data_IF_818807359927
#
_entry.id   IF_818807359927
#
_cell.length_a   1.000
_cell.length_b   1.000
_cell.length_c   1.000
_cell.angle_alpha   90.00
_cell.angle_beta   90.00
_cell.angle_gamma   90.00
#
_symmetry.space_group_name_H-M   'P 1'
#
loop_
_entity.id
_entity.type
_entity.pdbx_description
1 polymer ?
#
# COMPACT_ATOMS: atom_id res chain seq x y z
N UNK A 1 -13.98 6.18 -6.34
CA UNK A 1 -13.42 5.52 -5.65
C UNK A 1 -14.14 5.18 -4.69
N UNK A 2 -14.45 4.03 -4.94
CA UNK A 2 -15.50 2.97 -3.89
C UNK A 2 -14.62 2.83 -2.95
N UNK A 3 -14.85 2.55 -1.32
CA UNK A 3 -14.21 1.94 0.03
C UNK A 3 -15.26 1.38 0.53
N UNK A 4 -14.55 0.86 1.57
CA UNK A 4 -15.10 -0.13 2.16
C UNK A 4 -14.73 -0.19 3.58
N UNK A 5 -15.00 0.07 4.91
CA UNK A 5 -14.36 0.06 6.34
C UNK A 5 -15.03 -0.84 7.35
N UNK A 6 -14.37 -1.48 8.34
CA UNK A 6 -14.83 -2.62 8.72
C UNK A 6 -13.86 -3.00 9.70
N UNK A 7 -14.27 -4.51 9.67
CA UNK A 7 -13.25 -5.36 10.34
C UNK A 7 -13.47 -6.51 9.89
N UNK A 8 -12.02 -7.48 9.99
CA UNK A 8 -12.16 -8.99 10.26
C UNK A 8 -11.50 -9.26 11.18
N UNK A 9 -12.27 -10.40 11.91
CA UNK A 9 -11.75 -11.45 13.38
C UNK A 9 -11.37 -12.64 12.86
N UNK A 10 -10.61 -14.20 13.64
CA UNK A 10 -10.70 -15.14 13.91
C UNK A 10 -12.29 -15.67 13.79
N UNK A 11 -12.80 -15.46 12.98
CA UNK A 11 -13.86 -16.77 12.05
C UNK A 11 -14.47 -17.37 11.32
N UNK A 12 -14.95 -18.61 11.35
CA UNK A 12 -14.96 -19.75 10.48
C UNK A 12 -13.98 -20.22 10.01
N UNK A 13 -13.47 -20.89 11.07
CA UNK A 13 -12.31 -21.23 11.13
C UNK A 13 -10.73 -20.36 10.13
N UNK A 14 -10.95 -19.82 9.93
CA UNK A 14 -10.10 -18.67 9.49
C UNK A 14 -9.73 -17.62 10.64
N UNK A 15 -7.89 -17.11 10.41
CA UNK A 15 -7.54 -16.39 11.10
C UNK A 15 -7.79 -15.07 9.97
N UNK A 16 -7.97 -14.07 11.45
CA UNK A 16 -7.88 -12.36 10.71
C UNK A 16 -7.52 -12.23 9.54
N UNK A 17 -6.15 -12.46 9.09
CA UNK A 17 -5.60 -12.02 7.73
C UNK A 17 -5.31 -12.75 6.76
N UNK A 18 -6.19 -14.07 6.83
CA UNK A 18 -6.58 -14.81 6.10
C UNK A 18 -8.12 -14.44 5.67
N UNK A 19 -9.11 -13.94 6.02
CA UNK A 19 -10.12 -13.30 6.26
C UNK A 19 -10.43 -11.97 5.45
N UNK A 20 -8.92 -11.17 5.66
CA UNK A 20 -8.97 -10.09 4.60
C UNK A 20 -8.60 -10.81 3.09
N UNK A 21 -8.32 -11.37 2.66
CA UNK A 21 -7.97 -11.45 1.39
C UNK A 21 -9.66 -11.91 0.88
N UNK A 22 -10.28 -12.17 1.86
CA UNK A 22 -11.78 -12.93 0.90
C UNK A 22 -12.45 -10.89 1.00
N UNK A 23 -12.07 -10.42 2.22
CA UNK A 23 -12.74 -8.93 1.89
C UNK A 23 -12.29 -8.29 0.83
N UNK A 24 -11.10 -8.30 0.62
CA UNK A 24 -10.31 -7.77 -0.73
C UNK A 24 -10.97 -8.02 -1.81
N UNK A 25 -10.69 -9.47 -1.91
CA UNK A 25 -11.47 -10.34 -3.33
C UNK A 25 -12.68 -9.61 -3.55
N UNK A 26 -13.80 -9.95 -2.70
CA UNK A 26 -15.78 -9.52 -2.44
C UNK A 26 -15.31 -8.18 -3.22
N UNK A 27 -14.57 -7.13 -2.45
CA UNK A 27 -14.80 -5.29 -2.56
C UNK A 27 -14.23 -5.31 -4.38
N UNK A 28 -12.80 -6.10 -4.58
CA UNK A 28 -12.57 -5.94 -5.85
C UNK A 28 -12.98 -5.99 -7.04
N UNK A 29 -13.97 -7.79 -6.57
CA UNK A 29 -15.01 -8.09 -7.69
C UNK A 29 -16.52 -7.25 -7.87
N UNK A 30 -16.88 -6.87 -6.70
CA UNK A 30 -18.33 -5.89 -7.11
C UNK A 30 -17.86 -4.39 -7.50
N UNK A 31 -16.69 -4.04 -7.55
CA UNK A 31 -15.81 -3.38 -8.23
C UNK A 31 -15.35 -3.10 -9.33
N UNK A 32 -15.86 -4.53 -10.34
CA UNK A 32 -15.47 -4.33 -12.30
C UNK A 32 -13.96 -5.11 -11.94
N UNK A 33 -13.10 -5.44 -10.96
CA UNK A 33 -11.80 -6.06 -10.57
C UNK A 33 -12.35 -7.55 -11.23
N UNK A 34 -11.41 -8.39 -11.80
CA UNK A 34 -11.75 -10.08 -11.87
C UNK A 34 -10.87 -10.71 -11.14
N UNK A 35 -10.65 -11.46 -10.65
CA UNK A 35 -10.05 -12.33 -10.02
C UNK A 35 -9.81 -13.59 -10.93
N UNK A 36 -8.36 -13.57 -11.14
CA UNK A 36 -7.41 -14.81 -11.58
C UNK A 36 -7.29 -15.93 -11.02
N UNK A 37 -7.32 -16.00 -9.72
CA UNK A 37 -7.52 -17.25 -8.36
C UNK A 37 -7.36 -16.08 -7.05
N UNK A 38 -8.27 -17.53 -6.88
CA UNK A 38 -8.64 -17.20 -5.50
C UNK A 38 -8.31 -18.69 -4.62
N UNK A 39 -7.13 -19.18 -3.58
CA UNK A 39 -6.71 -20.36 -3.35
C UNK A 39 -6.89 -19.54 -2.07
N UNK A 40 -8.37 -20.55 -1.15
CA UNK A 40 -8.76 -20.21 0.19
C UNK A 40 -8.92 -21.85 0.51
N UNK A 41 -7.70 -22.44 1.69
CA UNK A 41 -7.67 -23.79 2.04
C UNK A 41 -7.11 -24.09 3.63
N UNK A 42 -6.81 -25.11 3.93
CA UNK A 42 -6.39 -25.18 5.26
C UNK A 42 -4.66 -25.05 5.45
N UNK A 43 -3.83 -24.97 4.20
CA UNK A 43 -2.10 -24.98 3.93
C UNK A 43 -2.39 -23.43 3.34
N UNK A 44 -2.93 -22.85 2.36
CA UNK A 44 -2.85 -21.91 1.48
C UNK A 44 -3.97 -20.86 1.26
N UNK A 45 -3.45 -19.61 1.37
CA UNK A 45 -4.60 -17.57 1.20
C UNK A 45 -4.10 -17.50 0.11
N UNK A 46 -4.29 -17.63 -1.23
CA UNK A 46 -3.83 -16.72 -2.08
C UNK A 46 -4.91 -16.10 -2.86
N UNK A 47 -4.73 -14.61 -3.54
CA UNK A 47 -5.17 -13.83 -4.62
C UNK A 47 -4.60 -13.25 -5.32
N UNK A 48 -4.92 -13.27 -6.56
CA UNK A 48 -4.37 -12.72 -7.70
C UNK A 48 -5.70 -12.17 -8.27
N UNK A 49 -5.49 -10.57 -8.43
CA UNK A 49 -6.47 -9.70 -9.50
C UNK A 49 -5.93 -9.42 -10.14
N UNK A 50 -6.77 -9.08 -11.51
CA UNK A 50 -6.38 -7.74 -12.53
C UNK A 50 -7.77 -6.79 -12.74
N UNK A 51 -6.90 -5.79 -12.24
CA UNK A 51 -7.68 -4.71 -12.55
C UNK A 51 -7.95 -4.31 -14.43
N UNK A 52 -8.83 -3.22 -14.54
CA UNK A 52 -9.23 -3.00 -15.58
C UNK A 52 -8.62 -1.75 -16.21
N UNK A 53 -7.86 -0.82 -15.35
CA UNK A 53 -7.24 0.36 -16.19
C UNK A 53 -8.49 1.47 -15.51
N UNK A 54 -7.93 2.79 -15.60
CA UNK A 54 -9.29 4.28 -16.12
C UNK A 54 -9.94 3.89 -17.25
N UNK A 55 -9.43 2.88 -18.44
CA UNK A 55 -9.74 3.03 -19.59
C UNK A 55 -10.73 1.62 -19.78
N UNK A 56 -10.90 1.08 -18.97
CA UNK A 56 -11.56 -0.60 -18.84
C UNK A 56 -10.85 -1.73 -19.69
N UNK A 57 -9.74 -1.07 -20.53
CA UNK A 57 -9.16 -1.83 -21.29
C UNK A 57 -7.91 -2.47 -20.78
N UNK A 58 -7.27 -1.97 -19.79
CA UNK A 58 -6.34 -2.46 -19.46
C UNK A 58 -6.11 -3.87 -18.99
N UNK A 59 -4.53 -4.91 -18.60
CA UNK A 59 -4.66 -5.66 -17.67
C UNK A 59 -3.10 -5.67 -16.75
N UNK A 60 -4.11 -4.94 -15.58
CA UNK A 60 -2.94 -5.03 -14.27
C UNK A 60 -3.29 -5.72 -13.33
N UNK A 61 -2.36 -6.51 -13.35
CA UNK A 61 -2.60 -8.04 -12.92
C UNK A 61 -1.57 -7.73 -11.16
N UNK A 62 -2.36 -8.16 -10.09
CA UNK A 62 -1.82 -7.68 -8.76
C UNK A 62 -2.08 -8.86 -7.73
N UNK A 63 -1.71 -9.08 -6.75
CA UNK A 63 -2.22 -10.49 -5.69
C UNK A 63 -1.95 -9.82 -4.42
N UNK A 64 -2.00 -10.88 -3.43
CA UNK A 64 -2.13 -11.10 -2.11
C UNK A 64 -2.24 -12.08 -1.65
N UNK A 65 -1.30 -12.84 -0.47
CA UNK A 65 -1.29 -14.17 -0.17
C UNK A 65 -0.94 -13.95 1.46
N UNK A 66 -1.04 -14.72 2.27
CA UNK A 66 -0.70 -14.89 3.63
C UNK A 66 0.50 -15.48 3.97
N UNK A 67 1.38 -15.33 4.97
CA UNK A 67 2.52 -15.58 5.19
C UNK A 67 2.53 -15.62 6.65
N UNK A 68 2.76 -16.99 7.55
CA UNK A 68 2.48 -16.75 9.32
C UNK A 68 3.38 -18.05 9.84
N UNK A 69 3.78 -18.09 10.93
CA UNK A 69 3.94 -18.58 11.62
C UNK A 69 3.45 -18.37 13.36
N UNK A 70 2.66 -19.30 13.95
CA UNK A 70 2.47 -19.40 15.26
C UNK A 70 3.24 -19.36 16.23
N UNK A 71 4.45 -20.34 15.63
CA UNK A 71 5.08 -20.63 17.10
C UNK A 71 6.54 -19.34 17.09
N UNK A 72 6.43 -18.64 15.91
CA UNK A 72 6.94 -17.16 15.95
C UNK A 72 6.32 -15.81 16.13
N UNK A 73 4.92 -16.16 16.43
CA UNK A 73 3.64 -15.02 16.42
C UNK A 73 4.04 -13.83 15.41
N UNK A 74 3.68 -14.31 14.22
CA UNK A 74 3.82 -13.17 12.86
C UNK A 74 2.45 -14.02 12.58
N UNK A 75 1.73 -12.49 11.41
CA UNK A 75 0.54 -13.50 10.56
C UNK A 75 0.24 -12.67 9.65
N UNK A 76 1.29 -12.45 8.61
CA UNK A 76 1.51 -11.20 7.89
C UNK A 76 0.94 -11.40 6.18
N UNK A 77 0.57 -10.26 5.34
CA UNK A 77 0.26 -10.62 4.47
C UNK A 77 1.70 -10.45 3.29
N UNK A 78 1.29 -10.52 1.93
CA UNK A 78 2.01 -10.36 1.03
C UNK A 78 1.48 -9.00 0.37
N UNK A 79 2.08 -8.15 -0.19
CA UNK A 79 1.69 -7.48 -1.35
C UNK A 79 2.22 -7.58 -2.37
N UNK A 80 1.53 -8.04 -3.30
CA UNK A 80 2.67 -8.38 -4.71
C UNK A 80 1.61 -7.80 -6.12
N UNK A 81 2.65 -7.35 -7.06
CA UNK A 81 2.79 -7.94 -8.70
C UNK A 81 3.19 -8.32 -9.51
N UNK A 82 2.43 -8.30 -10.85
CA UNK A 82 2.76 -9.16 -11.39
C UNK A 82 2.59 -8.13 -13.34
N UNK A 83 3.67 -8.76 -14.08
CA UNK A 83 3.54 -8.72 -15.73
C UNK A 83 2.45 -9.75 -16.50
N UNK A 84 1.92 -10.37 -16.01
CA UNK A 84 1.14 -11.40 -16.42
C UNK A 84 0.37 -12.62 -15.37
N UNK A 85 -0.43 -13.21 -15.96
CA UNK A 85 -0.70 -14.27 -15.34
C UNK A 85 -0.66 -15.78 -15.82
N UNK A 86 -0.32 -16.44 -15.57
CA UNK A 86 -0.11 -17.69 -15.93
C UNK A 86 -1.00 -19.18 -15.23
N UNK A 87 -1.79 -19.81 -15.77
CA UNK A 87 -2.51 -20.86 -14.97
C UNK A 87 -2.49 -21.76 -14.05
N UNK A 88 -1.63 -22.25 -14.39
CA UNK A 88 -0.53 -23.22 -14.49
C UNK A 88 0.65 -22.99 -13.50
N UNK A 89 0.88 -21.90 -13.27
CA UNK A 89 2.14 -21.30 -12.30
C UNK A 89 1.71 -21.61 -10.87
N UNK A 90 2.61 -21.30 -9.78
CA UNK A 90 2.38 -21.13 -8.96
C UNK A 90 2.34 -19.40 -8.53
N UNK A 91 1.40 -19.05 -7.43
CA UNK A 91 1.95 -17.62 -6.61
C UNK A 91 3.67 -16.90 -7.07
N UNK A 92 4.28 -17.76 -6.52
CA UNK A 92 5.69 -17.07 -7.16
C UNK A 92 6.16 -17.52 -8.00
N UNK A 93 5.37 -17.87 -8.97
CA UNK A 93 6.23 -18.13 -10.44
C UNK A 93 5.30 -17.49 -11.60
N UNK A 94 4.42 -16.71 -11.19
CA UNK A 94 3.64 -15.35 -11.81
C UNK A 94 4.81 -14.72 -12.47
N UNK A 95 4.26 -14.49 -14.02
CA UNK A 95 5.40 -13.83 -14.85
C UNK A 95 5.67 -12.10 -13.88
N UNK A 96 7.06 -11.89 -14.09
CA UNK A 96 7.08 -10.52 -13.53
C UNK A 96 6.92 -10.61 -11.81
N UNK A 97 6.77 -11.33 -11.27
CA UNK A 97 6.65 -11.61 -9.69
C UNK A 97 7.42 -10.55 -8.98
N UNK A 98 6.83 -10.10 -8.08
CA UNK A 98 7.16 -8.59 -6.94
C UNK A 98 6.59 -9.26 -5.77
N UNK A 99 6.98 -9.45 -5.03
CA UNK A 99 6.89 -9.40 -3.37
C UNK A 99 7.46 -8.70 -2.25
N UNK A 100 6.38 -8.10 -1.35
CA UNK A 100 6.60 -6.50 -0.47
C UNK A 100 5.52 -7.27 0.67
N UNK A 101 6.14 -7.88 2.01
CA UNK A 101 5.37 -8.48 2.91
C UNK A 101 4.53 -7.07 4.13
N UNK A 102 3.72 -7.44 4.26
CA UNK A 102 2.70 -6.07 5.24
C UNK A 102 2.75 -6.92 6.72
N UNK A 103 2.81 -6.83 7.64
CA UNK A 103 2.61 -6.69 9.10
C UNK A 103 0.99 -6.54 9.28
N UNK A 104 0.61 -8.17 9.74
CA UNK A 104 -0.67 -8.04 10.30
C UNK A 104 -1.13 -8.78 11.79
N UNK A 105 -2.41 -9.51 11.27
CA UNK A 105 -3.12 -10.13 13.15
C UNK A 105 -3.70 -10.73 13.17
N UNK A 106 -3.08 -12.09 13.58
CA UNK A 106 -4.33 -13.44 13.70
C UNK A 106 -5.85 -13.15 14.28
N UNK A 107 -5.85 -12.14 15.20
CA UNK A 107 -7.52 -12.08 15.91
C UNK A 107 -8.42 -10.45 15.57
N UNK A 108 -8.13 -9.80 15.10
CA UNK A 108 -8.53 -8.96 14.82
C UNK A 108 -8.02 -7.77 13.73
N UNK A 109 -8.54 -7.56 12.88
CA UNK A 109 -7.47 -6.27 11.54
C UNK A 109 -8.86 -5.15 11.61
N UNK A 110 -9.08 -3.91 11.86
CA UNK A 110 -9.93 -2.92 11.57
C UNK A 110 -9.22 -2.46 10.22
N UNK A 111 -10.18 -2.05 8.62
CA UNK A 111 -9.77 -1.70 7.96
C UNK A 111 -10.29 -0.77 7.20
N UNK A 112 -9.21 0.07 6.57
CA UNK A 112 -9.84 1.11 5.24
C UNK A 112 -9.70 0.50 3.78
N UNK A 113 -10.39 -0.15 3.17
CA UNK A 113 -9.82 -0.38 1.87
C UNK A 113 -10.91 0.70 0.72
N UNK A 114 -9.94 0.87 -0.04
CA UNK A 114 -9.78 1.94 -1.39
C UNK A 114 -9.29 1.35 -2.54
N UNK A 115 -10.41 1.48 -4.04
CA UNK A 115 -9.97 1.37 -5.05
C UNK A 115 -10.65 2.43 -5.93
N UNK A 116 -10.16 1.87 -7.60
CA UNK A 116 -10.52 2.56 -8.84
C UNK A 116 -10.12 1.42 -9.40
N UNK A 117 -9.93 1.93 -11.30
CA UNK A 117 -9.98 1.25 -12.11
C UNK A 117 -8.48 0.04 -12.39
N UNK A 118 -7.13 1.15 -11.62
CA UNK A 118 -5.94 1.14 -11.91
C UNK A 118 -5.36 0.63 -10.36
N UNK A 119 -5.67 0.71 -9.30
CA UNK A 119 -5.34 0.31 -8.19
C UNK A 119 -6.29 0.20 -6.68
N UNK A 120 -5.28 -0.45 -5.94
CA UNK A 120 -5.91 -0.40 -4.68
C UNK A 120 -5.11 -0.19 -3.11
N UNK A 121 -5.78 0.58 -2.34
CA UNK A 121 -5.03 1.00 -1.12
C UNK A 121 -5.87 -0.25 -0.06
N UNK A 122 -4.86 -0.46 0.57
CA UNK A 122 -5.26 -1.23 2.08
C UNK A 122 -4.61 -0.49 3.29
N UNK A 123 -5.18 -0.16 4.47
CA UNK A 123 -4.82 0.25 5.31
C UNK A 123 -5.72 -0.54 6.27
N UNK A 124 -4.64 -0.73 7.38
CA UNK A 124 -5.20 -1.75 8.75
C UNK A 124 -4.75 -1.08 10.12
N UNK A 125 -5.36 -1.70 10.98
CA UNK A 125 -5.19 -1.06 12.21
C UNK A 125 -5.50 -3.14 13.03
N UNK A 126 -4.09 -3.22 13.28
CA UNK A 126 -3.33 -4.60 13.57
C UNK A 126 -2.65 -4.70 15.07
N UNK A 127 -3.10 -3.52 15.84
CA UNK A 127 -2.10 -3.44 17.49
C UNK A 127 -2.84 -2.05 17.69
N UNK A 128 -2.47 -2.03 19.38
CA UNK A 128 -3.36 -0.69 19.70
C UNK A 128 -1.61 -0.29 20.31
N UNK A 129 -1.47 1.31 19.44
CA UNK A 129 -1.88 1.49 17.97
C UNK A 129 -0.73 0.79 17.20
N UNK A 130 -0.98 -0.10 16.56
CA UNK A 130 -0.58 -0.57 15.27
C UNK A 130 -1.11 -0.16 13.89
N UNK A 131 -0.50 0.21 12.84
CA UNK A 131 -0.47 0.08 11.63
C UNK A 131 -0.26 0.49 10.74
N UNK A 132 -0.55 -0.68 10.15
CA UNK A 132 0.23 -0.86 8.55
C UNK A 132 -0.67 -0.89 7.34
N UNK A 133 0.05 -1.25 6.13
CA UNK A 133 -0.74 -0.56 4.62
C UNK A 133 -0.06 -1.09 3.76
N UNK A 134 -0.75 -1.62 2.73
CA UNK A 134 -0.55 -1.41 1.34
C UNK A 134 -0.83 -0.51 0.33
N UNK A 135 -0.28 -0.56 -0.76
CA UNK A 135 -0.36 0.26 -2.21
C UNK A 135 -0.30 -0.78 -3.32
N UNK A 136 -1.64 -1.21 -4.44
CA UNK A 136 -0.90 -2.17 -4.80
C UNK A 136 -1.77 -1.51 -6.78
N UNK A 137 -0.86 -0.98 -7.58
CA UNK A 137 -1.30 -0.68 -9.13
C UNK A 137 -1.13 0.01 -9.55
N UNK A 138 -1.02 1.07 -10.32
CA UNK A 138 -0.54 2.04 -11.46
C UNK A 138 -0.33 3.40 -10.24
N UNK A 139 0.76 4.11 -10.40
CA UNK A 139 0.85 5.69 -10.15
C UNK A 139 0.28 6.37 -11.56
N UNK A 140 0.01 7.22 -11.22
CA UNK A 140 -0.05 8.41 -12.33
C UNK A 140 1.02 9.03 -13.14
N UNK A 141 1.60 8.57 -14.13
CA UNK A 141 3.23 8.51 -14.66
C UNK A 141 3.06 9.97 -15.62
N UNK A 142 4.06 10.64 -15.68
CA UNK A 142 3.87 11.94 -16.32
C UNK A 142 4.05 11.51 -17.43
N UNK A 143 5.32 10.21 -17.93
CA UNK A 143 5.40 9.68 -19.13
C UNK A 143 3.84 9.42 -19.79
N UNK A 144 3.64 9.80 -21.33
CA UNK A 144 2.43 9.42 -21.97
C UNK A 144 2.69 7.60 -21.76
N UNK A 145 1.39 7.15 -21.87
CA UNK A 145 1.08 5.66 -21.89
C UNK A 145 2.05 4.53 -22.66
N UNK A 146 2.65 5.39 -24.46
CA UNK A 146 3.87 4.48 -25.33
C UNK A 146 4.68 4.89 -24.70
N UNK A 147 5.45 5.74 -23.55
CA UNK A 147 6.35 6.07 -22.92
C UNK A 147 6.63 4.95 -21.69
N UNK A 148 5.94 5.23 -20.52
CA UNK A 148 5.40 4.33 -19.69
C UNK A 148 4.44 3.62 -19.45
N UNK A 149 3.91 2.42 -20.28
CA UNK A 149 2.80 1.57 -20.14
C UNK A 149 2.52 1.23 -19.05
N UNK A 150 3.37 0.60 -18.26
CA UNK A 150 3.16 -0.66 -17.30
C UNK A 150 3.98 -0.10 -15.89
N UNK A 151 3.67 1.23 -15.41
CA UNK A 151 4.26 1.94 -13.95
C UNK A 151 3.73 1.29 -12.83
N UNK A 152 3.25 0.18 -12.82
CA UNK A 152 2.74 -0.42 -11.28
C UNK A 152 3.97 -0.76 -10.41
N UNK A 153 2.96 -0.19 -9.47
CA UNK A 153 4.09 -0.26 -7.20
C UNK A 153 3.33 -1.60 -6.79
N UNK A 154 4.49 -1.98 -6.03
CA UNK A 154 4.25 -2.74 -5.81
C UNK A 154 4.86 -2.09 -3.84
N UNK A 155 4.13 -1.73 -2.89
CA UNK A 155 4.15 -0.36 -1.96
C UNK A 155 3.26 -1.46 -0.51
N UNK A 156 4.36 -2.76 -0.05
CA UNK A 156 4.59 -3.01 1.38
C UNK A 156 5.23 -2.61 1.99
N UNK A 157 5.33 -2.94 3.14
CA UNK A 157 5.92 -2.15 4.71
C UNK A 157 7.77 -3.11 5.07
N UNK A 158 7.64 -4.22 3.67
CA UNK A 158 8.39 -4.97 4.18
C UNK A 158 9.30 -5.43 2.88
N UNK A 159 10.89 -5.81 2.95
CA UNK A 159 11.59 -6.15 1.49
C UNK A 159 11.27 -7.39 1.69
N UNK A 160 10.46 -7.76 0.68
CA UNK A 160 10.58 -9.61 0.26
C UNK A 160 9.32 -9.84 1.48
N UNK A 161 9.52 -10.89 2.10
CA UNK A 161 8.57 -11.87 3.04
C UNK A 161 9.20 -12.05 4.21
N UNK A 162 9.81 -11.44 5.27
CA UNK A 162 10.53 -11.77 6.34
C UNK A 162 9.35 -11.75 7.32
N UNK A 163 9.97 -12.40 8.02
CA UNK A 163 9.21 -13.24 9.71
C UNK A 163 9.51 -12.13 10.56
N UNK A 164 8.80 -10.37 10.21
CA UNK A 164 8.88 -9.62 11.01
C UNK A 164 7.28 -9.52 11.73
N UNK A 165 7.54 -9.36 13.16
CA UNK A 165 6.30 -9.26 13.84
C UNK A 165 5.65 -8.02 13.59
N UNK A 166 4.30 -7.53 13.92
CA UNK A 166 3.19 -6.21 13.52
C UNK A 166 3.76 -4.95 14.68
N UNK A 167 4.81 -5.61 16.07
CA UNK A 167 5.04 -4.88 16.23
C UNK A 167 6.59 -4.32 16.47
N UNK A 168 7.25 -5.00 16.29
CA UNK A 168 8.32 -4.69 15.32
C UNK A 168 8.74 -2.97 15.09
N UNK A 169 9.72 -2.57 15.83
CA UNK A 169 9.76 -0.98 15.41
C UNK A 169 10.81 -1.05 14.26
N UNK A 170 11.06 -1.82 13.47
CA UNK A 170 11.99 -1.34 12.46
C UNK A 170 11.56 -1.29 11.25
N UNK A 171 9.86 -1.23 10.92
CA UNK A 171 9.27 -1.09 9.36
C UNK A 171 8.79 0.03 9.73
N UNK A 172 8.30 0.40 8.61
CA UNK A 172 7.55 2.36 8.38
C UNK A 172 6.71 2.08 7.04
N UNK A 173 6.12 2.40 6.87
CA UNK A 173 5.11 2.94 5.68
C UNK A 173 5.68 2.50 4.03
N UNK A 174 5.02 2.30 3.33
CA UNK A 174 6.01 1.98 1.92
C UNK A 174 6.71 3.45 1.48
N UNK A 175 5.69 4.21 1.73
CA UNK A 175 6.15 5.38 0.83
C UNK A 175 7.34 6.04 1.97
N UNK A 176 7.76 6.38 2.77
CA UNK A 176 8.87 6.66 3.92
C UNK A 176 10.43 6.05 3.69
N UNK A 177 10.93 4.74 3.88
CA UNK A 177 11.37 3.42 3.96
C UNK A 177 12.23 3.51 4.96
N UNK A 178 12.72 1.79 5.09
CA UNK A 178 13.10 1.34 5.92
C UNK A 178 14.05 1.18 7.51
N UNK A 179 13.71 1.18 8.68
CA UNK A 179 14.33 1.45 10.10
C UNK A 179 15.67 1.69 9.54
N UNK A 180 16.40 3.09 10.53
CA UNK A 180 17.26 3.70 10.18
C UNK A 180 18.09 4.61 9.33
N UNK A 181 17.13 5.27 8.56
CA UNK A 181 17.06 5.72 6.94
C UNK A 181 16.73 7.14 7.46
N UNK A 182 17.28 7.75 7.76
CA UNK A 182 16.71 9.67 7.74
C UNK A 182 15.98 9.66 6.82
N UNK A 183 15.51 10.17 6.45
CA UNK A 183 14.73 10.98 5.01
C UNK A 183 15.58 11.86 4.22
N UNK A 184 15.41 11.56 3.22
CA UNK A 184 16.77 11.90 2.58
C UNK A 184 18.42 12.07 2.56
N UNK A 185 18.17 10.97 2.75
CA UNK A 185 19.21 9.66 2.86
C UNK A 185 19.64 9.47 1.18
N UNK A 186 18.97 9.65 0.11
CA UNK A 186 18.76 9.58 -0.85
C UNK A 186 18.77 7.79 -0.63
N UNK A 187 17.68 7.36 0.27
CA UNK A 187 17.61 5.59 0.72
C UNK A 187 16.83 5.50 0.35
N UNK A 188 15.99 5.04 -1.00
CA UNK A 188 15.00 3.57 -1.10
C UNK A 188 13.75 3.69 -0.63
N UNK A 189 12.41 3.73 -0.37
CA UNK A 189 11.65 3.10 0.41
C UNK A 189 11.55 2.40 0.08
N UNK A 190 10.01 1.50 0.92
CA UNK A 190 9.83 -0.25 1.21
C UNK A 190 9.13 -0.62 -0.57
N UNK A 191 8.06 -0.06 -1.31
CA UNK A 191 7.56 0.18 -2.40
C UNK A 191 8.82 0.18 -3.64
N UNK A 192 8.16 -0.80 -4.61
CA UNK A 192 8.61 -1.56 -5.78
C UNK A 192 8.00 -0.51 -7.08
N UNK A 193 8.81 -0.08 -7.53
CA UNK A 193 8.12 0.70 -8.84
C UNK A 193 8.70 -0.31 -10.18
N UNK A 194 7.77 -1.04 -11.21
CA UNK A 194 7.78 -1.45 -12.61
C UNK A 194 8.59 -0.69 -13.40
N UNK A 195 9.76 -0.56 -13.80
CA UNK A 195 10.33 0.63 -14.95
C UNK A 195 10.29 0.00 -15.94
N UNK A 196 10.63 0.97 -16.70
CA UNK A 196 10.22 1.16 -18.50
C UNK A 196 11.07 -0.10 -18.88
N UNK A 197 12.43 -0.47 -18.17
CA UNK A 197 13.58 -0.80 -19.03
C UNK A 197 13.22 -2.53 -18.29
N UNK A 198 12.33 -3.04 -18.08
CA UNK A 198 12.20 -4.84 -17.70
C UNK A 198 11.97 -4.78 -15.36
N UNK A 199 12.66 -3.93 -15.19
CA UNK A 199 13.28 -3.92 -13.80
C UNK A 199 12.54 -3.45 -12.67
N UNK A 200 11.80 -4.11 -11.56
CA UNK A 200 11.15 -3.42 -10.08
C UNK A 200 12.75 -3.08 -9.75
N UNK A 201 12.39 -1.43 -9.59
CA UNK A 201 13.60 -0.68 -8.70
C UNK A 201 12.57 -0.34 -7.84
N UNK A 202 13.48 0.04 -6.48
CA UNK A 202 13.10 1.11 -5.80
C UNK A 202 13.28 2.30 -5.92
N UNK A 203 12.22 3.25 -5.73
CA UNK A 203 11.92 4.66 -6.21
C UNK A 203 12.18 5.27 -4.88
N UNK A 204 12.03 6.70 -4.94
CA UNK A 204 11.85 7.47 -3.58
C UNK A 204 10.56 8.28 -4.08
N UNK A 205 10.05 8.70 -2.70
CA UNK A 205 8.68 9.58 -2.63
C UNK A 205 8.70 11.04 -1.43
N UNK A 206 8.63 11.96 -2.84
CA UNK A 206 8.40 13.57 -2.21
C UNK A 206 7.11 13.28 -1.31
N UNK A 207 6.99 13.76 -0.64
CA UNK A 207 8.01 14.60 0.11
C UNK A 207 8.51 14.04 1.28
N UNK A 208 8.81 12.37 1.61
CA UNK A 208 9.04 11.71 2.37
C UNK A 208 10.64 11.47 2.29
N UNK A 209 10.82 11.64 0.75
CA UNK A 209 12.58 11.94 0.46
C UNK A 209 13.00 12.62 0.95
N UNK A 210 12.56 13.85 1.10
CA UNK A 210 12.88 15.43 1.30
C UNK A 210 13.27 15.78 2.47
N UNK A 211 14.92 16.17 2.79
CA UNK A 211 15.07 16.30 4.21
C UNK A 211 14.61 17.19 4.70
N UNK A 212 14.10 18.39 4.30
CA UNK A 212 13.49 19.64 4.53
C UNK A 212 11.91 19.70 4.82
N UNK A 213 11.17 18.74 4.24
CA UNK A 213 9.63 18.72 4.02
C UNK A 213 8.85 17.50 4.60
N UNK A 214 9.68 16.09 4.24
CA UNK A 214 8.94 15.51 5.09
C UNK A 214 9.98 14.46 5.92
N UNK A 215 10.33 15.23 7.02
CA UNK A 215 11.48 14.60 7.49
C UNK A 215 11.81 15.49 8.73
N UNK A 216 12.88 14.97 9.75
CA UNK A 216 13.14 15.78 11.07
C UNK A 216 13.56 17.19 11.23
N UNK A 217 13.80 17.72 9.76
CA UNK A 217 14.35 19.22 10.00
C UNK A 217 13.21 20.06 9.76
N UNK A 218 12.07 19.87 9.45
CA UNK A 218 10.74 20.96 9.19
C UNK A 218 9.88 20.01 9.69
N UNK A 219 8.43 21.02 10.30
CA UNK A 219 7.74 19.84 10.46
C UNK A 219 6.60 21.23 9.78
N UNK A 220 6.00 20.49 9.13
CA UNK A 220 4.69 21.21 7.99
C UNK A 220 3.55 21.12 8.97
N UNK A 221 2.77 21.64 9.44
CA UNK A 221 1.34 22.32 9.94
C UNK A 221 0.06 22.90 8.74
N UNK A 222 -0.89 23.15 9.46
CA UNK A 222 -1.99 23.59 9.76
C UNK A 222 -1.59 24.91 8.48
N UNK A 223 -2.91 25.71 8.01
CA UNK A 223 -2.74 27.11 7.76
C UNK A 223 -4.14 26.85 7.89
N UNK A 224 -4.46 27.95 8.95
CA UNK A 224 -5.61 28.41 9.16
C UNK A 224 -6.60 26.94 9.73
N UNK A 225 -6.42 25.95 10.35
CA UNK A 225 -7.14 25.03 10.39
C UNK A 225 -7.30 23.69 9.07
N UNK A 226 -6.63 24.04 7.85
CA UNK A 226 -6.47 23.11 6.69
C UNK A 226 -5.45 22.75 6.33
N UNK A 227 -5.79 21.31 6.64
CA UNK A 227 -4.57 20.49 6.15
C UNK A 227 -4.03 20.13 4.91
N UNK A 228 -3.33 21.40 3.94
CA UNK A 228 -2.87 20.91 2.82
C UNK A 228 -2.61 19.52 2.67
N UNK A 229 -2.92 18.81 1.43
CA UNK A 229 -2.77 17.44 1.02
C UNK A 229 -1.66 18.01 -0.29
N UNK A 230 -0.55 16.79 0.37
CA UNK A 230 0.67 17.16 -0.33
C UNK A 230 0.79 15.71 -1.40
N UNK A 231 0.62 16.19 -2.68
CA UNK A 231 0.75 14.95 -3.74
C UNK A 231 2.09 14.02 -3.19
N UNK A 232 2.16 12.61 -3.15
CA UNK A 232 3.26 11.96 -3.08
C UNK A 232 3.93 11.76 -4.75
N UNK A 233 4.69 12.28 -4.74
CA UNK A 233 5.72 12.43 -6.52
C UNK A 233 6.76 11.16 -6.23
N UNK A 234 6.75 10.25 -6.98
CA UNK A 234 7.31 9.48 -7.64
C UNK A 234 8.60 9.93 -8.20
N UNK A 235 9.82 9.39 -7.78
CA UNK A 235 10.75 10.02 -8.64
C UNK A 235 12.53 9.54 -8.72
N UNK A 236 13.52 9.42 -9.40
CA UNK A 236 14.78 8.68 -8.68
C UNK A 236 15.91 9.69 -9.30
N UNK A 237 17.06 9.40 -8.94
CA UNK A 237 18.17 10.10 -8.97
C UNK A 237 18.88 10.38 -10.59
N UNK A 238 18.13 9.37 -11.37
CA UNK A 238 18.68 9.23 -12.62
C UNK A 238 17.42 9.14 -13.86
N UNK A 239 16.01 8.92 -13.55
CA UNK A 239 14.92 9.01 -14.23
C UNK A 239 14.70 10.78 -13.89
N UNK A 240 15.02 11.28 -12.57
CA UNK A 240 13.96 12.24 -12.27
C UNK A 240 12.83 11.77 -11.76
N UNK A 241 11.51 12.78 -12.07
CA UNK A 241 10.16 12.64 -11.47
C UNK A 241 9.49 12.00 -12.95
N UNK A 242 8.73 10.80 -11.85
CA UNK A 242 8.31 9.36 -12.69
C UNK A 242 7.07 9.63 -12.88
N UNK A 243 6.09 10.65 -11.87
CA UNK A 243 4.43 10.80 -11.59
C UNK A 243 3.97 10.81 -9.85
N UNK A 244 2.52 10.83 -9.93
CA UNK A 244 1.93 10.89 -8.62
C UNK A 244 1.65 9.07 -8.33
N UNK A 245 1.37 9.26 -6.78
CA UNK A 245 0.42 8.11 -5.72
C UNK A 245 -1.08 8.48 -6.52
N UNK A 246 -1.85 7.72 -6.39
CA UNK A 246 -3.54 7.88 -7.30
C UNK A 246 -4.25 7.82 -5.71
N UNK A 247 -4.58 9.17 -5.13
CA UNK A 247 -5.25 8.96 -3.89
C UNK A 247 -4.42 8.65 -2.78
N UNK A 248 -3.47 8.86 -2.63
CA UNK A 248 -2.82 9.04 -1.58
C UNK A 248 -1.83 10.22 -1.25
N UNK A 249 -1.95 10.82 -0.03
CA UNK A 249 -1.14 11.97 -0.01
C UNK A 249 -0.88 12.05 1.37
N UNK A 250 0.41 12.90 1.07
CA UNK A 250 1.49 13.55 2.56
C UNK A 250 0.28 14.64 3.07
N UNK A 251 0.31 14.47 4.36
CA UNK A 251 -0.81 14.96 5.56
C UNK A 251 0.10 15.36 6.91
N UNK A 252 0.06 16.50 7.37
CA UNK A 252 0.44 17.37 8.35
C UNK A 252 0.38 16.24 9.91
N UNK A 253 1.23 15.70 10.73
CA UNK A 253 0.33 15.31 11.82
C UNK A 253 -0.03 16.01 12.96
N UNK A 254 0.55 17.34 13.12
CA UNK A 254 0.66 18.56 13.55
C UNK A 254 -1.43 18.66 13.86
N UNK A 255 -0.85 18.83 15.61
CA UNK A 255 -2.69 18.50 15.93
C UNK A 255 -3.74 17.86 14.94
N UNK A 256 -3.28 16.71 14.48
CA UNK A 256 -4.11 15.74 13.80
C UNK A 256 -3.65 14.09 14.23
N UNK A 257 -4.98 13.13 14.19
CA UNK A 257 -5.06 11.90 14.96
C UNK A 257 -5.12 11.08 13.57
N UNK A 258 -4.64 10.19 13.98
CA UNK A 258 -5.36 8.57 13.51
C UNK A 258 -6.71 8.55 12.85
N UNK A 259 -6.89 7.95 11.67
CA UNK A 259 -8.19 7.47 11.75
C UNK A 259 -9.49 9.01 11.53
N UNK A 260 -9.04 10.05 11.69
CA UNK A 260 -9.35 11.16 11.24
C UNK A 260 -9.87 11.04 9.89
N UNK A 261 -11.23 12.03 9.51
CA UNK A 261 -11.74 12.48 7.95
C UNK A 261 -11.75 13.80 7.98
N UNK A 262 -10.59 13.90 6.69
CA UNK A 262 -10.58 15.44 6.03
C UNK A 262 -11.40 15.78 4.95
N UNK A 263 -12.27 16.44 4.74
CA UNK A 263 -12.97 16.99 3.33
C UNK A 263 -12.51 17.51 2.80
N UNK A 264 -11.84 17.97 1.49
CA UNK A 264 -10.83 18.42 1.05
C UNK A 264 -12.09 18.41 -1.23
N UNK A 265 -12.04 19.72 -1.55
CA UNK A 265 -12.82 19.80 -2.47
C UNK A 265 -13.66 18.87 -3.08
N UNK A 266 -14.95 18.51 -1.94
CA UNK A 266 -15.47 17.23 -1.87
C UNK A 266 -15.56 15.83 -2.37
N UNK A 267 -13.97 15.69 -1.63
CA UNK A 267 -13.62 14.44 -1.21
C UNK A 267 -13.63 14.15 -0.04
N UNK A 268 -13.80 12.60 0.59
CA UNK A 268 -13.84 12.51 2.27
C UNK A 268 -11.80 11.84 1.79
N UNK A 269 -11.46 12.05 2.91
CA UNK A 269 -10.29 11.63 3.18
C UNK A 269 -10.15 10.68 4.66
N UNK A 270 -9.20 10.06 4.77
CA UNK A 270 -8.96 9.39 6.16
C UNK A 270 -7.29 9.47 5.79
N UNK A 271 -7.52 9.72 7.42
CA UNK A 271 -5.85 10.14 7.72
C UNK A 271 -5.42 8.79 8.46
N UNK A 272 -4.13 8.26 7.97
CA UNK A 272 -3.30 7.01 8.32
C UNK A 272 -2.06 7.67 9.46
N UNK A 273 -1.69 6.96 10.20
CA UNK A 273 -0.16 6.86 10.64
C UNK A 273 0.79 5.85 10.41
N UNK A 274 1.74 6.31 10.27
CA UNK A 274 2.92 5.16 10.02
C UNK A 274 3.23 4.26 11.39
N UNK A 275 2.96 2.60 11.19
CA UNK A 275 2.99 2.21 12.43
C UNK A 275 2.21 2.55 13.77
N UNK A 276 3.45 2.99 14.37
CA UNK A 276 2.99 3.39 15.74
C UNK A 276 3.58 5.06 16.19
N UNK A 277 3.64 5.78 14.92
CA UNK A 277 4.90 6.97 15.03
C UNK A 277 3.85 7.65 14.53
N UNK A 278 3.69 9.07 15.59
CA UNK A 278 2.67 10.10 15.60
C UNK A 278 3.41 11.79 15.45
N UNK A 279 4.72 11.80 14.79
CA UNK A 279 5.27 13.07 14.94
C UNK A 279 4.22 13.52 13.15
N UNK A 280 5.19 14.74 13.34
CA UNK A 280 4.36 15.30 12.34
C UNK A 280 4.35 14.75 10.91
N UNK A 281 5.32 14.33 10.64
CA UNK A 281 5.54 14.07 9.45
C UNK A 281 5.40 11.82 9.08
N UNK A 282 4.65 12.04 10.56
CA UNK A 282 4.09 9.82 10.59
C UNK A 282 2.98 9.79 9.91
N UNK A 283 2.21 11.00 8.83
CA UNK A 283 0.57 10.90 8.55
C UNK A 283 1.15 10.36 7.20
N UNK A 284 0.00 10.12 6.70
CA UNK A 284 -0.72 10.19 5.00
C UNK A 284 -2.33 10.20 5.28
N UNK A 285 -2.71 10.65 3.90
CA UNK A 285 -3.78 10.52 4.24
C UNK A 285 -4.16 10.02 2.58
N UNK A 286 -5.57 8.97 2.91
CA UNK A 286 -6.03 8.14 1.52
C UNK A 286 -7.21 8.46 0.87
N UNK A 287 -7.59 8.93 0.06
CA UNK A 287 -9.11 9.18 -0.47
C UNK A 287 -10.05 8.21 -0.36
N UNK A 288 -11.50 8.69 0.24
CA UNK A 288 -12.02 7.74 0.22
C UNK A 288 -13.63 8.66 -0.79
N UNK A 289 -14.23 7.82 -1.08
CA UNK A 289 -15.40 8.50 -1.62
C UNK A 289 -16.59 8.52 -0.62
N UNK A 290 -17.30 9.87 -0.90
CA UNK A 290 -18.27 9.97 0.23
C UNK A 290 -19.60 8.94 -0.52
#
# INVERSE_FOLDING_TARGET
MPHKIGFVTNSGGKLAHQNMLQVVKEFAEANGWTVMRYIDNAVSHELILRAPGLSGTEQIYVGMRTYDNANADYYNLTAAGFTGYVAGNTFAAQPGAMFSGVPAHNLRIDYWLTLNGQRLVLAMKVGTPVYESMYLGKILPYGRPSQYPYPVVVGGMLSGEPATRFSDSSHTCWVKGGSGRYSGSGTFNNMRLRFNDGVWKTPEAYPYSNLNFGSTSYATRDVNGFYPLTPIVINTSQEGLLGELDGVFHISGFNNAVENTVPINGLQHVVMQDVWRTGFNDYYAIRMEA
#
